data_IF_624210768626
#
_entry.id   IF_624210768626
#
_cell.length_a   1.000
_cell.length_b   1.000
_cell.length_c   1.000
_cell.angle_alpha   90.00
_cell.angle_beta   90.00
_cell.angle_gamma   90.00
#
_symmetry.space_group_name_H-M   'P 1'
#
loop_
_entity.id
_entity.type
_entity.pdbx_description
1 polymer ?
#
# COMPACT_ATOMS: atom_id res chain seq x y z
N UNK A 1 39.75 -46.40 9.77
CA UNK A 1 39.34 -45.15 9.78
C UNK A 1 38.81 -44.49 9.32
N UNK A 2 38.73 -44.44 7.77
CA UNK A 2 37.61 -43.77 6.38
C UNK A 2 36.24 -44.24 7.06
N UNK A 3 35.72 -45.00 7.55
CA UNK A 3 34.72 -45.49 8.19
C UNK A 3 34.25 -43.84 9.54
N UNK A 4 35.20 -43.62 10.23
CA UNK A 4 34.51 -42.59 11.40
C UNK A 4 34.62 -40.98 10.83
N UNK A 5 35.42 -40.88 9.71
CA UNK A 5 35.23 -39.63 9.13
C UNK A 5 33.76 -39.78 8.73
N UNK A 6 33.33 -40.48 7.21
CA UNK A 6 32.54 -40.83 6.46
C UNK A 6 31.09 -40.00 7.93
N UNK A 7 31.28 -40.95 8.79
CA UNK A 7 30.57 -40.69 9.60
C UNK A 7 29.92 -38.95 10.43
N UNK A 8 31.28 -38.46 10.93
CA UNK A 8 31.13 -37.25 11.39
C UNK A 8 30.56 -36.09 10.22
N UNK A 9 31.01 -36.40 9.34
CA UNK A 9 30.63 -35.61 7.69
C UNK A 9 28.94 -35.72 7.75
N UNK A 10 28.64 -37.28 7.78
CA UNK A 10 27.25 -36.85 7.57
C UNK A 10 26.15 -36.19 8.77
N UNK A 11 27.05 -36.43 9.79
CA UNK A 11 26.20 -35.83 11.27
C UNK A 11 26.40 -34.62 10.76
N UNK A 12 27.23 -33.73 10.54
CA UNK A 12 27.09 -32.16 10.05
C UNK A 12 26.63 -31.68 8.67
N UNK A 13 26.64 -33.08 7.94
CA UNK A 13 25.38 -32.70 7.11
C UNK A 13 24.00 -32.46 7.13
N UNK A 14 23.58 -33.60 8.49
CA UNK A 14 22.43 -33.33 8.69
C UNK A 14 22.08 -32.02 9.40
N UNK A 15 22.94 -32.21 10.43
CA UNK A 15 23.08 -30.93 11.47
C UNK A 15 22.91 -29.41 10.31
N UNK A 16 23.61 -29.37 9.45
CA UNK A 16 23.56 -28.24 7.95
C UNK A 16 21.98 -28.27 7.70
N UNK A 17 21.68 -29.24 7.31
CA UNK A 17 20.33 -29.16 6.48
C UNK A 17 19.09 -29.22 7.61
N UNK A 18 19.34 -29.45 9.00
CA UNK A 18 18.61 -28.76 9.69
C UNK A 18 18.48 -27.72 10.48
N UNK A 19 19.71 -27.17 10.19
CA UNK A 19 19.50 -25.39 10.41
C UNK A 19 19.12 -24.69 8.82
N UNK A 20 18.96 -25.20 7.55
CA UNK A 20 18.56 -24.90 6.50
C UNK A 20 17.16 -24.87 6.58
N UNK A 21 16.47 -25.95 6.80
CA UNK A 21 14.93 -26.23 6.85
C UNK A 21 14.35 -25.62 8.46
N UNK A 22 15.32 -25.26 9.26
CA UNK A 22 14.80 -24.17 10.13
C UNK A 22 14.35 -23.10 9.85
N UNK A 23 15.75 -22.50 9.18
CA UNK A 23 15.93 -20.88 8.57
C UNK A 23 14.84 -20.91 7.73
N UNK A 24 14.31 -21.97 6.63
CA UNK A 24 13.05 -21.81 5.30
C UNK A 24 11.64 -21.96 5.47
N UNK A 25 11.72 -22.58 7.33
CA UNK A 25 10.57 -22.60 8.19
C UNK A 25 10.19 -21.17 8.81
N UNK A 26 11.07 -20.77 9.06
CA UNK A 26 10.89 -19.40 9.92
C UNK A 26 10.81 -18.49 8.57
N UNK A 27 11.29 -18.53 7.37
CA UNK A 27 11.15 -17.04 6.49
C UNK A 27 9.45 -17.45 5.78
N UNK A 28 8.96 -18.96 5.70
CA UNK A 28 7.79 -19.03 5.12
C UNK A 28 7.07 -18.62 6.42
N UNK A 29 6.94 -18.78 7.40
CA UNK A 29 5.79 -18.33 8.23
C UNK A 29 5.91 -17.04 8.69
N UNK A 30 7.12 -15.81 8.20
CA UNK A 30 6.99 -15.00 8.44
C UNK A 30 6.82 -14.42 6.72
N UNK A 31 6.75 -14.74 5.62
CA UNK A 31 5.82 -14.59 4.98
C UNK A 31 4.63 -14.84 4.47
N UNK A 32 4.16 -16.06 5.56
CA UNK A 32 2.52 -16.59 5.88
C UNK A 32 2.03 -15.47 6.36
N UNK A 33 2.53 -14.98 7.54
CA UNK A 33 1.86 -13.95 8.14
C UNK A 33 1.81 -12.84 7.70
N UNK A 34 2.18 -12.37 6.42
CA UNK A 34 2.63 -11.09 5.54
C UNK A 34 1.56 -11.42 4.30
N UNK A 35 1.66 -12.96 3.64
CA UNK A 35 0.59 -12.82 2.13
C UNK A 35 -0.76 -13.49 2.41
N UNK A 36 -1.10 -13.97 3.73
CA UNK A 36 -2.34 -14.15 4.45
C UNK A 36 -3.50 -12.87 4.68
N UNK A 37 -2.79 -11.64 4.33
CA UNK A 37 -4.05 -10.54 4.30
C UNK A 37 -4.03 -10.37 2.55
N UNK A 38 -4.88 -10.98 2.72
CA UNK A 38 -5.89 -11.11 1.79
C UNK A 38 -6.99 -9.75 1.04
N UNK A 39 -6.83 -9.56 2.40
CA UNK A 39 -8.43 -7.85 2.23
C UNK A 39 -7.36 -6.45 2.42
N UNK A 40 -7.89 -5.78 1.31
CA UNK A 40 -7.60 -4.62 1.07
C UNK A 40 -8.75 -3.86 2.25
N UNK A 41 -8.20 -2.92 3.15
CA UNK A 41 -8.74 -1.85 3.94
C UNK A 41 -9.30 -0.57 3.72
N UNK A 42 -10.47 -0.11 2.73
CA UNK A 42 -10.77 1.78 2.39
C UNK A 42 -11.40 1.70 3.77
N UNK A 43 -10.73 3.22 4.09
CA UNK A 43 -11.75 3.56 5.43
C UNK A 43 -11.63 5.08 4.21
N UNK A 44 -13.81 5.00 4.32
CA UNK A 44 -14.53 5.67 3.80
C UNK A 44 -14.75 6.47 4.79
N UNK A 45 -15.03 8.13 4.83
CA UNK A 45 -15.61 8.83 5.92
C UNK A 45 -16.88 10.06 5.09
N UNK A 46 -16.95 10.54 6.03
CA UNK A 46 -18.07 11.70 5.77
C UNK A 46 -17.33 12.94 6.47
N UNK A 47 -16.82 13.62 5.93
CA UNK A 47 -16.38 15.24 5.99
C UNK A 47 -17.61 16.53 5.68
N UNK A 48 -17.13 17.23 6.62
CA UNK A 48 -17.76 18.17 6.72
C UNK A 48 -16.99 19.54 7.29
N UNK A 49 -17.19 20.79 6.66
CA UNK A 49 -16.13 21.90 7.66
C UNK A 49 -16.31 21.83 8.91
N UNK A 50 -14.96 21.94 9.58
CA UNK A 50 -14.30 22.69 10.70
C UNK A 50 -15.48 23.14 11.84
N UNK A 51 -15.71 24.08 11.11
CA UNK A 51 -16.34 25.81 11.90
C UNK A 51 -17.66 25.64 11.80
N UNK A 52 -18.63 24.15 11.02
CA UNK A 52 -19.86 24.02 10.48
C UNK A 52 -20.67 23.52 12.06
N UNK A 53 -22.06 23.81 11.94
CA UNK A 53 -22.75 23.29 13.12
C UNK A 53 -23.15 21.23 12.88
N UNK A 54 -22.42 21.04 12.15
CA UNK A 54 -22.88 19.30 11.71
C UNK A 54 -21.45 19.32 12.42
N UNK A 55 -22.08 17.99 13.19
CA UNK A 55 -21.51 17.40 13.99
C UNK A 55 -21.71 15.56 13.94
N UNK A 56 -22.58 15.43 13.42
CA UNK A 56 -23.65 13.68 12.97
C UNK A 56 -24.59 13.95 11.56
N UNK A 57 -24.25 12.81 11.16
CA UNK A 57 -25.16 12.63 9.91
C UNK A 57 -26.48 13.24 9.85
N UNK A 58 -26.93 12.70 10.94
CA UNK A 58 -28.69 13.57 10.82
C UNK A 58 -28.54 15.18 10.86
N UNK A 59 -27.63 15.83 10.95
CA UNK A 59 -27.95 17.53 10.83
C UNK A 59 -27.18 17.65 9.29
N UNK A 60 -27.20 16.36 8.23
CA UNK A 60 -26.47 16.72 6.92
C UNK A 60 -27.92 17.25 6.32
N UNK A 61 -28.36 17.93 5.34
CA UNK A 61 -28.93 17.84 4.57
C UNK A 61 -29.04 16.35 3.30
N UNK A 62 -30.18 15.96 3.08
CA UNK A 62 -30.26 14.56 2.81
C UNK A 62 -29.85 14.91 1.16
N UNK A 63 -29.88 16.15 0.31
CA UNK A 63 -29.97 16.31 -0.50
C UNK A 63 -28.04 17.07 -0.73
N UNK A 64 -27.45 17.24 -0.04
CA UNK A 64 -26.44 18.00 0.37
C UNK A 64 -24.93 17.19 0.23
N UNK A 65 -25.10 16.06 -0.03
CA UNK A 65 -23.83 15.58 -0.28
C UNK A 65 -23.45 15.62 -1.86
N UNK A 66 -21.82 15.67 -1.23
CA UNK A 66 -20.91 15.36 -2.87
C UNK A 66 -19.77 14.53 -2.89
N UNK A 67 -19.63 13.82 -4.13
CA UNK A 67 -18.85 13.00 -4.23
C UNK A 67 -18.04 13.07 -5.20
N UNK A 68 -16.88 12.42 -5.46
CA UNK A 68 -16.07 12.51 -6.73
C UNK A 68 -16.04 11.04 -7.81
N UNK A 69 -16.07 11.39 -8.66
CA UNK A 69 -16.33 10.59 -9.94
C UNK A 69 -15.49 9.59 -10.60
N UNK A 70 -15.16 8.16 -11.06
CA UNK A 70 -13.88 7.60 -11.34
C UNK A 70 -12.96 7.22 -10.28
N UNK A 71 -12.81 7.58 -9.00
CA UNK A 71 -12.20 7.61 -7.92
C UNK A 71 -12.50 6.51 -6.84
N UNK A 72 -12.41 5.42 -6.66
CA UNK A 72 -13.23 4.81 -5.81
C UNK A 72 -14.20 4.53 -5.24
N UNK A 73 -15.47 4.61 -6.87
CA UNK A 73 -16.72 4.55 -6.76
C UNK A 73 -17.58 3.44 -5.60
N UNK A 74 -16.97 2.42 -6.33
CA UNK A 74 -17.61 0.67 -5.41
C UNK A 74 -17.39 1.17 -3.75
N UNK A 75 -16.24 1.59 -3.33
CA UNK A 75 -16.14 2.40 -1.72
C UNK A 75 -17.36 2.93 -1.76
N UNK A 76 -17.17 4.15 -2.53
CA UNK A 76 -18.43 5.58 -2.11
C UNK A 76 -19.73 4.77 -2.29
N UNK A 77 -19.62 4.28 -3.74
CA UNK A 77 -21.47 3.73 -3.21
C UNK A 77 -21.54 2.69 -1.75
N UNK A 78 -20.78 1.62 -1.50
CA UNK A 78 -20.91 1.34 -0.78
C UNK A 78 -21.29 2.34 0.85
N UNK A 79 -20.57 2.92 1.09
CA UNK A 79 -20.56 3.84 1.93
C UNK A 79 -21.59 4.47 1.95
N UNK A 80 -22.32 5.17 0.74
CA UNK A 80 -23.44 6.13 0.73
C UNK A 80 -24.86 4.74 0.91
N UNK A 81 -24.68 3.62 0.60
CA UNK A 81 -25.75 3.06 1.24
C UNK A 81 -25.77 2.32 2.32
N UNK A 82 -24.70 2.30 3.06
CA UNK A 82 -24.72 2.44 4.53
C UNK A 82 -25.26 4.12 5.00
N UNK A 83 -24.78 4.96 4.72
CA UNK A 83 -25.25 6.15 5.49
C UNK A 83 -26.82 6.58 5.30
N UNK A 84 -27.22 6.11 4.03
CA UNK A 84 -28.45 5.71 3.41
C UNK A 84 -29.64 4.69 4.84
N UNK A 85 -29.12 3.77 5.18
CA UNK A 85 -29.69 2.79 6.13
C UNK A 85 -29.84 3.21 7.51
N UNK A 86 -28.49 4.18 7.88
CA UNK A 86 -28.17 4.75 9.30
C UNK A 86 -29.16 5.50 9.58
N UNK A 87 -29.16 6.52 8.32
CA UNK A 87 -30.47 7.16 8.20
C UNK A 87 -31.92 7.31 7.94
N UNK A 88 -32.22 5.67 7.84
CA UNK A 88 -33.35 5.49 7.21
C UNK A 88 -34.29 6.33 6.23
N UNK A 89 -33.60 7.02 5.18
CA UNK A 89 -33.96 7.61 4.32
C UNK A 89 -32.76 7.55 3.07
N UNK A 90 -33.38 8.35 2.27
CA UNK A 90 -32.89 8.15 0.86
C UNK A 90 -31.61 9.32 0.59
N UNK A 91 -30.75 9.36 0.22
CA UNK A 91 -29.91 10.73 0.01
C UNK A 91 -29.46 10.91 -1.66
N UNK A 92 -29.60 12.41 -1.36
CA UNK A 92 -29.07 12.60 -3.14
C UNK A 92 -27.82 13.42 -2.40
N UNK A 93 -26.90 12.79 -3.94
CA UNK A 93 -25.58 13.94 -4.25
C UNK A 93 -25.54 13.97 -5.26
N UNK A 94 -24.01 15.22 -5.72
CA UNK A 94 -23.88 15.68 -6.63
C UNK A 94 -22.66 15.16 -7.00
N UNK A 95 -22.41 14.72 -8.12
CA UNK A 95 -21.13 14.02 -8.66
C UNK A 95 -20.26 15.43 -9.09
N UNK A 96 -18.71 15.17 -9.09
CA UNK A 96 -17.85 15.95 -9.35
C UNK A 96 -16.82 14.94 -10.09
N UNK A 97 -15.92 15.59 -10.89
CA UNK A 97 -14.96 14.82 -11.56
C UNK A 97 -13.42 14.92 -11.22
N UNK A 98 -13.54 15.77 -9.99
CA UNK A 98 -11.95 15.77 -9.35
C UNK A 98 -12.59 16.24 -7.87
N UNK A 99 -10.93 15.62 -7.10
CA UNK A 99 -11.20 15.62 -5.49
C UNK A 99 -11.26 17.46 -5.61
N UNK A 100 -9.97 18.19 -6.37
CA UNK A 100 -10.41 19.58 -5.92
C UNK A 100 -11.48 20.12 -6.56
N UNK A 101 -12.20 20.13 -7.15
CA UNK A 101 -13.94 20.56 -7.78
C UNK A 101 -14.48 19.92 -6.24
N UNK A 102 -14.44 18.64 -5.83
CA UNK A 102 -15.59 18.53 -4.29
C UNK A 102 -14.87 19.36 -3.11
N UNK A 103 -13.82 19.71 -2.94
CA UNK A 103 -13.33 20.28 -2.05
C UNK A 103 -13.62 21.73 -2.47
N UNK A 104 -13.40 22.05 -3.27
CA UNK A 104 -13.95 23.75 -3.82
C UNK A 104 -15.70 23.90 -3.43
N UNK A 105 -16.29 22.90 -3.42
CA UNK A 105 -17.49 23.07 -3.65
C UNK A 105 -18.53 22.32 -1.75
N UNK A 106 -17.44 22.37 -1.44
CA UNK A 106 -17.72 22.02 0.08
C UNK A 106 -16.90 23.39 0.66
N UNK A 107 -15.88 24.03 0.51
CA UNK A 107 -15.46 24.87 1.03
C UNK A 107 -16.33 26.43 1.04
N UNK A 108 -16.69 26.43 -0.05
CA UNK A 108 -17.83 27.21 -0.59
C UNK A 108 -19.71 26.88 -0.73
N UNK A 109 -19.54 26.01 0.45
CA UNK A 109 -21.01 25.26 1.29
C UNK A 109 -21.90 24.98 -0.08
N UNK A 110 -21.42 24.77 -1.14
CA UNK A 110 -22.31 24.06 -2.47
C UNK A 110 -22.99 22.75 -1.74
N UNK A 111 -21.98 22.00 -0.99
CA UNK A 111 -22.47 20.64 -0.85
C UNK A 111 -22.20 20.80 1.18
N UNK A 112 -22.98 20.07 1.91
CA UNK A 112 -22.74 20.55 3.59
C UNK A 112 -21.67 19.05 3.52
N UNK A 113 -21.79 17.99 3.23
CA UNK A 113 -20.71 17.23 2.79
C UNK A 113 -20.20 16.16 2.30
N UNK A 114 -18.87 15.96 2.10
CA UNK A 114 -18.38 15.56 1.27
C UNK A 114 -18.27 13.83 1.76
N UNK A 115 -18.16 12.89 0.75
CA UNK A 115 -18.07 11.15 1.41
C UNK A 115 -16.90 11.05 0.31
N UNK A 116 -15.43 10.89 1.28
CA UNK A 116 -14.32 10.24 0.63
C UNK A 116 -13.28 9.22 1.35
N UNK A 117 -12.90 8.47 0.63
CA UNK A 117 -11.62 7.52 1.45
C UNK A 117 -10.34 8.41 1.98
N UNK A 118 -10.39 8.55 3.00
CA UNK A 118 -9.37 9.24 3.93
C UNK A 118 -7.94 9.09 3.46
N UNK A 119 -7.53 7.92 2.47
CA UNK A 119 -6.68 8.14 2.15
C UNK A 119 -6.15 9.16 0.73
N UNK A 120 -7.16 10.06 0.40
CA UNK A 120 -6.80 10.93 -0.55
C UNK A 120 -6.66 12.77 0.11
N UNK A 121 -6.62 12.85 1.95
CA UNK A 121 -6.65 12.91 2.70
C UNK A 121 -5.27 14.26 2.31
N UNK A 122 -4.09 12.89 2.78
CA UNK A 122 -2.70 13.44 2.24
C UNK A 122 -2.35 13.90 0.82
N UNK A 123 -2.99 13.40 -0.08
CA UNK A 123 -2.92 14.03 -1.23
C UNK A 123 -3.32 15.43 -1.45
N UNK A 124 -4.67 15.53 -0.65
CA UNK A 124 -4.58 17.00 -0.90
C UNK A 124 -3.88 17.92 -0.06
N UNK A 125 -3.22 17.56 1.36
CA UNK A 125 -2.25 17.84 1.75
C UNK A 125 -0.55 18.67 1.17
N UNK A 126 -0.97 18.03 -0.30
CA UNK A 126 0.02 18.10 -1.00
C UNK A 126 0.18 19.04 -2.30
N UNK A 127 -1.03 19.90 -1.97
CA UNK A 127 -1.37 21.19 -2.72
C UNK A 127 -1.50 21.96 -1.84
N UNK A 128 -0.70 23.48 -2.54
CA UNK A 128 -0.51 24.75 -1.86
C UNK A 128 -1.92 24.86 -1.42
N UNK A 129 -2.52 24.69 -1.69
CA UNK A 129 -4.32 25.80 -1.81
C UNK A 129 -4.91 24.52 -0.30
N UNK A 130 -4.80 23.39 -0.34
CA UNK A 130 -5.21 22.37 0.83
C UNK A 130 -3.99 22.27 1.87
N UNK A 131 -3.24 22.54 1.72
CA UNK A 131 -2.13 21.88 2.59
C UNK A 131 -2.77 22.23 4.47
N UNK A 132 -3.49 22.99 4.36
CA UNK A 132 -3.72 22.65 5.69
C UNK A 132 -5.51 22.29 5.67
N UNK A 133 -6.12 21.38 5.03
CA UNK A 133 -7.11 20.94 4.86
C UNK A 133 -7.54 19.83 6.16
N UNK A 134 -6.28 19.39 7.12
CA UNK A 134 -6.83 18.75 8.19
C UNK A 134 -7.43 19.70 9.29
N UNK A 135 -7.15 21.04 9.19
CA UNK A 135 -7.45 21.95 10.15
C UNK A 135 -8.74 22.85 9.46
N UNK A 136 -9.13 22.03 8.53
CA UNK A 136 -10.05 23.17 7.81
C UNK A 136 -11.35 22.29 8.04
N UNK A 137 -11.18 20.97 8.10
CA UNK A 137 -12.82 19.94 7.86
C UNK A 137 -12.34 19.19 8.78
N UNK A 138 -13.45 18.35 9.28
CA UNK A 138 -13.60 17.22 10.65
C UNK A 138 -14.81 16.17 10.01
N UNK A 139 -14.36 14.68 10.54
CA UNK A 139 -15.07 13.91 10.00
C UNK A 139 -16.15 13.10 10.81
N UNK A 140 -17.46 13.40 10.67
CA UNK A 140 -18.50 12.70 11.38
C UNK A 140 -19.06 11.96 11.13
N UNK A 141 -18.65 10.86 10.69
CA UNK A 141 -18.91 9.24 10.13
C UNK A 141 -17.44 8.84 9.47
N UNK A 142 -17.45 7.55 9.38
CA UNK A 142 -16.64 6.30 9.20
C UNK A 142 -16.66 4.68 8.87
N UNK A 143 -16.60 4.57 7.97
CA UNK A 143 -16.83 3.31 7.78
C UNK A 143 -15.56 2.52 7.16
N UNK A 144 -15.21 1.42 7.26
CA UNK A 144 -14.17 0.58 6.63
C UNK A 144 -14.95 -0.42 5.96
N UNK A 145 -14.26 -0.11 4.85
CA UNK A 145 -14.69 -1.43 3.76
C UNK A 145 -13.44 -2.49 3.01
N UNK A 146 -14.25 -3.35 3.18
CA UNK A 146 -12.88 -4.39 3.21
C UNK A 146 -13.14 -4.88 1.39
N UNK A 147 -12.26 -5.26 1.02
CA UNK A 147 -12.16 -6.00 -0.28
C UNK A 147 -11.54 -7.08 -0.24
N UNK A 148 -11.62 -7.95 -0.38
CA UNK A 148 -10.77 -9.32 -0.64
C UNK A 148 -9.99 -8.99 -2.03
N UNK A 149 -8.41 -8.84 -2.10
CA UNK A 149 -7.46 -8.83 -2.76
C UNK A 149 -7.71 -10.07 -3.97
N UNK A 150 -8.43 -10.36 -4.93
CA UNK A 150 -8.06 -11.89 -5.44
C UNK A 150 -7.01 -12.03 -6.26
N UNK A 151 -6.64 -13.38 -5.90
CA UNK A 151 -5.07 -13.64 -6.25
C UNK A 151 -4.87 -14.40 -7.84
N UNK A 152 -4.90 -13.15 -8.96
CA UNK A 152 -4.80 -13.18 -10.34
C UNK A 152 -4.20 -14.54 -10.69
N UNK A 153 -3.36 -15.34 -10.31
CA UNK A 153 -2.27 -16.91 -10.03
C UNK A 153 -3.06 -17.55 -10.24
N UNK A 154 -4.21 -17.57 -10.31
CA UNK A 154 -5.35 -18.69 -10.74
C UNK A 154 -6.20 -18.86 -11.91
N UNK A 155 -6.31 -17.88 -13.11
CA UNK A 155 -7.39 -18.01 -13.35
C UNK A 155 -6.69 -19.28 -14.79
N UNK A 156 -7.49 -20.15 -14.67
CA UNK A 156 -7.50 -21.72 -15.60
C UNK A 156 -9.09 -20.97 -16.52
N UNK A 157 -8.75 -21.38 -18.13
CA UNK A 157 -9.68 -20.99 -18.49
C UNK A 157 -11.11 -21.98 -18.75
N UNK A 158 -12.17 -21.69 -17.85
CA UNK A 158 -13.07 -22.64 -18.54
C UNK A 158 -14.42 -21.76 -18.30
N UNK A 159 -15.20 -21.68 -19.07
CA UNK A 159 -16.41 -21.42 -19.14
C UNK A 159 -17.74 -19.98 -18.52
N UNK A 160 -17.61 -19.41 -19.37
CA UNK A 160 -19.37 -19.34 -19.90
C UNK A 160 -19.18 -17.47 -19.48
N UNK A 161 -19.60 -16.97 -20.42
CA UNK A 161 -19.94 -15.66 -21.05
C UNK A 161 -21.20 -14.74 -19.76
N UNK A 162 -21.34 -13.49 -19.32
CA UNK A 162 -21.74 -12.81 -19.06
C UNK A 162 -21.06 -11.74 -19.51
N UNK A 163 -21.20 -10.96 -20.80
CA UNK A 163 -20.45 -9.11 -20.92
C UNK A 163 -21.42 -8.19 -20.52
N UNK A 164 -20.65 -7.86 -19.52
CA UNK A 164 -20.63 -6.74 -19.26
C UNK A 164 -19.83 -5.72 -20.37
N UNK A 165 -20.30 -4.23 -20.48
CA UNK A 165 -19.51 -3.75 -21.27
C UNK A 165 -17.90 -3.15 -20.99
N UNK A 166 -17.30 -3.73 -21.65
CA UNK A 166 -15.94 -3.43 -21.70
C UNK A 166 -15.42 -1.80 -21.35
N UNK A 167 -15.73 -1.45 -20.47
CA UNK A 167 -14.62 -0.17 -20.46
C UNK A 167 -13.14 -0.61 -20.53
N UNK A 168 -12.51 0.02 -21.58
CA UNK A 168 -10.92 -0.72 -21.69
C UNK A 168 -10.42 -0.04 -20.55
N UNK A 169 -9.46 -0.61 -20.01
CA UNK A 169 -8.44 -0.35 -19.00
C UNK A 169 -7.60 0.57 -19.89
N UNK A 170 -6.93 1.69 -19.39
CA UNK A 170 -5.97 2.34 -19.86
C UNK A 170 -4.86 1.67 -20.03
N UNK A 171 -4.59 0.74 -19.15
CA UNK A 171 -3.43 -0.08 -18.87
C UNK A 171 -3.47 -1.42 -19.43
N UNK A 172 -4.39 -1.84 -20.29
CA UNK A 172 -4.59 -2.95 -21.04
C UNK A 172 -3.65 -2.90 -22.33
N UNK A 173 -3.49 -1.90 -23.07
CA UNK A 173 -2.70 -1.34 -24.31
C UNK A 173 -1.25 -1.50 -23.91
N UNK A 174 -0.73 -1.61 -22.16
CA UNK A 174 0.75 -2.23 -22.28
C UNK A 174 0.63 -3.51 -21.96
N UNK A 175 -0.02 -4.15 -21.63
CA UNK A 175 -0.10 -5.52 -21.09
C UNK A 175 0.81 -6.54 -21.87
N UNK A 176 0.95 -6.17 -23.36
CA UNK A 176 1.35 -7.21 -24.26
C UNK A 176 2.53 -6.38 -24.27
N UNK A 177 3.36 -5.59 -24.07
CA UNK A 177 4.76 -4.79 -24.12
C UNK A 177 5.17 -5.27 -22.67
N UNK A 178 4.78 -6.00 -21.62
CA UNK A 178 5.51 -6.04 -20.32
C UNK A 178 6.34 -7.01 -20.65
N UNK A 179 8.27 -6.77 -20.21
CA UNK A 179 9.06 -7.93 -20.58
C UNK A 179 8.62 -9.11 -18.96
N UNK A 180 8.77 -9.92 -19.62
CA UNK A 180 9.03 -11.48 -18.91
C UNK A 180 9.04 -12.43 -18.90
N UNK A 181 9.95 -12.82 -18.56
CA UNK A 181 9.91 -14.82 -18.89
C UNK A 181 10.27 -15.70 -18.11
N UNK A 182 9.69 -17.39 -18.30
CA UNK A 182 9.95 -18.27 -17.05
C UNK A 182 11.08 -18.23 -16.33
N UNK A 183 12.21 -17.82 -16.61
CA UNK A 183 13.31 -17.66 -16.01
C UNK A 183 13.54 -16.00 -14.85
N UNK A 184 12.08 -15.59 -14.79
CA UNK A 184 12.68 -13.93 -14.58
C UNK A 184 11.16 -14.12 -13.57
N UNK A 185 11.47 -13.11 -12.43
CA UNK A 185 10.33 -13.69 -11.26
C UNK A 185 10.46 -11.81 -10.78
N UNK A 186 9.65 -11.14 -10.60
CA UNK A 186 9.84 -9.80 -9.95
C UNK A 186 8.97 -9.46 -8.78
N UNK A 187 9.16 -9.50 -8.18
CA UNK A 187 8.26 -8.79 -6.58
C UNK A 187 8.98 -7.23 -6.35
N UNK A 188 7.22 -6.81 -6.42
CA UNK A 188 7.29 -5.49 -5.41
C UNK A 188 7.46 -5.16 -3.82
N UNK A 189 8.14 -4.25 -3.78
CA UNK A 189 7.92 -3.84 -2.07
C UNK A 189 6.95 -2.73 -1.97
N UNK A 190 6.18 -2.75 -1.42
CA UNK A 190 5.63 -1.29 -1.04
C UNK A 190 5.64 -0.65 1.12
N UNK A 191 6.46 -0.32 0.75
CA UNK A 191 6.30 0.32 2.37
C UNK A 191 5.32 2.02 2.85
N UNK A 192 4.78 1.49 3.72
CA UNK A 192 3.55 2.57 4.05
C UNK A 192 3.88 3.10 5.72
N UNK A 193 3.98 4.20 5.39
CA UNK A 193 4.28 4.86 6.94
C UNK A 193 2.72 4.72 7.98
N UNK A 194 2.80 3.81 8.64
CA UNK A 194 1.40 3.61 9.22
C UNK A 194 2.14 2.18 10.51
N UNK A 195 1.13 2.20 11.04
CA UNK A 195 1.24 1.33 12.46
C UNK A 195 -0.27 0.43 12.38
N UNK A 196 -0.51 -1.07 13.12
CA UNK A 196 -1.66 -1.53 12.88
C UNK A 196 -1.58 -2.48 11.71
N UNK A 197 -2.82 -2.96 10.54
CA UNK A 197 -2.68 -3.63 9.42
C UNK A 197 -2.40 -2.60 8.66
N UNK A 198 -1.39 -3.66 7.45
CA UNK A 198 -1.19 -2.89 6.34
C UNK A 198 -1.89 -2.90 5.03
N UNK A 199 -3.01 -3.03 5.27
CA UNK A 199 -4.12 -3.30 4.16
C UNK A 199 -4.96 -2.00 4.16
N UNK A 200 -4.93 -0.86 4.69
CA UNK A 200 -5.11 0.29 4.51
C UNK A 200 -4.24 1.16 3.10
N UNK A 201 -5.28 1.38 2.66
CA UNK A 201 -4.31 2.51 1.53
C UNK A 201 -3.89 3.92 1.69
N UNK A 202 -2.82 4.16 1.80
CA UNK A 202 -1.70 5.01 2.29
C UNK A 202 -0.88 5.42 1.06
N UNK A 203 -0.33 6.29 0.94
CA UNK A 203 1.23 6.50 0.25
C UNK A 203 2.18 5.66 0.24
N UNK A 204 2.32 5.55 -0.93
CA UNK A 204 3.32 3.64 -0.96
C UNK A 204 4.72 4.95 -0.84
N UNK A 205 5.34 5.03 0.02
CA UNK A 205 6.60 6.18 0.89
C UNK A 205 8.21 4.75 0.78
N UNK A 206 7.94 3.80 0.30
CA UNK A 206 8.88 3.12 -0.41
C UNK A 206 8.71 1.81 -1.27
N UNK A 207 9.16 1.93 -2.80
CA UNK A 207 8.94 1.50 -3.95
C UNK A 207 10.49 0.48 -4.58
N UNK A 208 10.30 -0.67 -4.34
CA UNK A 208 11.37 -1.07 -4.49
C UNK A 208 10.69 -2.53 -5.36
N UNK A 209 11.56 -2.77 -6.30
CA UNK A 209 11.08 -3.52 -7.18
C UNK A 209 12.34 -4.52 -6.83
N UNK A 210 12.29 -5.53 -6.61
CA UNK A 210 13.24 -7.26 -6.73
C UNK A 210 13.36 -8.14 -7.61
N UNK A 211 13.90 -8.17 -8.77
CA UNK A 211 13.83 -8.98 -10.14
C UNK A 211 14.97 -10.03 -9.59
N UNK A 212 14.22 -11.14 -9.68
CA UNK A 212 14.82 -12.42 -9.30
C UNK A 212 15.60 -13.20 -11.00
N UNK A 213 16.32 -13.90 -11.42
CA UNK A 213 16.82 -14.36 -12.74
C UNK A 213 17.32 -15.93 -12.13
N UNK A 214 16.16 -16.71 -12.35
CA UNK A 214 17.00 -17.96 -11.74
C UNK A 214 17.72 -18.88 -12.71
N UNK A 215 17.67 -18.47 -13.85
CA UNK A 215 18.87 -19.29 -14.82
C UNK A 215 20.40 -18.41 -14.47
N UNK A 216 20.69 -16.93 -14.55
CA UNK A 216 21.73 -16.48 -13.89
C UNK A 216 22.07 -16.46 -12.55
N UNK A 217 21.33 -16.53 -11.98
CA UNK A 217 21.64 -16.63 -9.74
C UNK A 217 21.56 -14.90 -10.24
N UNK A 218 21.00 -14.23 -10.72
CA UNK A 218 20.86 -12.53 -10.22
C UNK A 218 19.80 -12.15 -9.95
N UNK A 219 20.35 -11.17 -8.75
CA UNK A 219 19.17 -10.26 -7.75
C UNK A 219 19.38 -8.89 -8.81
N UNK A 220 18.30 -8.53 -8.93
CA UNK A 220 18.77 -7.14 -9.15
C UNK A 220 17.10 -6.10 -7.98
N UNK A 221 17.76 -5.43 -7.72
CA UNK A 221 17.06 -4.09 -6.19
C UNK A 221 16.88 -2.36 -7.15
N UNK A 222 15.84 -2.26 -7.80
CA UNK A 222 15.58 -0.89 -7.98
C UNK A 222 14.69 -0.29 -6.91
N UNK A 223 15.05 0.54 -6.36
CA UNK A 223 14.52 1.67 -5.41
C UNK A 223 14.06 3.11 -6.15
N UNK A 224 12.67 3.14 -6.40
CA UNK A 224 11.68 3.96 -7.00
C UNK A 224 11.64 4.98 -6.04
N UNK A 225 12.05 6.21 -6.25
CA UNK A 225 11.46 7.53 -5.01
C UNK A 225 9.99 7.69 -5.15
N UNK A 226 9.70 7.68 -4.23
CA UNK A 226 8.63 8.36 -4.01
C UNK A 226 7.55 9.39 -4.47
N UNK A 227 8.65 10.52 -4.67
CA UNK A 227 8.21 11.19 -5.26
C UNK A 227 8.47 11.67 -6.99
N UNK A 228 8.66 10.54 -7.31
CA UNK A 228 8.69 10.26 -8.77
C UNK A 228 7.47 10.87 -9.63
N UNK A 229 7.90 12.03 -10.66
CA UNK A 229 6.54 12.42 -11.00
C UNK A 229 6.16 11.76 -12.70
N UNK A 230 5.36 10.82 -12.55
CA UNK A 230 4.93 10.09 -13.99
C UNK A 230 3.50 10.00 -13.78
N UNK A 231 2.79 9.05 -15.32
CA UNK A 231 1.81 9.29 -15.43
C UNK A 231 1.31 7.66 -14.19
N UNK A 232 0.20 7.92 -13.43
CA UNK A 232 -0.38 6.70 -12.99
C UNK A 232 -1.36 6.09 -13.93
N UNK A 233 -1.12 4.90 -13.72
CA UNK A 233 -2.44 3.84 -14.22
C UNK A 233 -3.10 4.13 -14.41
N UNK A 234 -3.96 4.80 -14.02
CA UNK A 234 -5.30 5.21 -13.49
C UNK A 234 -5.60 6.96 -13.78
N UNK A 235 -4.58 7.17 -14.75
CA UNK A 235 -4.36 9.11 -14.78
C UNK A 235 -4.54 9.39 -16.24
N UNK A 236 -4.98 8.54 -17.24
CA UNK A 236 -5.14 9.28 -18.87
C UNK A 236 -3.81 9.87 -19.11
N UNK A 237 -2.78 9.49 -18.51
CA UNK A 237 -1.42 10.25 -18.79
C UNK A 237 -1.28 11.95 -18.06
N UNK A 238 -1.91 11.83 -17.01
CA UNK A 238 -2.23 12.90 -16.14
C UNK A 238 -0.57 12.54 -14.98
N UNK A 239 0.30 13.26 -15.10
CA UNK A 239 1.46 13.41 -14.12
C UNK A 239 0.98 13.21 -12.72
N UNK A 240 1.08 12.68 -11.69
CA UNK A 240 1.60 12.73 -9.94
C UNK A 240 2.62 11.83 -9.21
N UNK A 241 3.30 12.43 -8.23
CA UNK A 241 3.90 11.38 -7.41
C UNK A 241 3.70 9.82 -7.54
N UNK A 242 4.76 9.46 -7.74
CA UNK A 242 4.61 7.97 -7.51
C UNK A 242 3.89 7.37 -6.04
N UNK A 243 4.13 8.23 -4.80
CA UNK A 243 3.88 7.58 -3.75
C UNK A 243 1.85 7.60 -3.92
N UNK A 244 1.18 8.60 -4.67
CA UNK A 244 0.17 8.59 -4.82
C UNK A 244 -0.87 7.24 -4.96
N UNK A 245 -0.18 6.94 -6.24
CA UNK A 245 -0.11 5.56 -6.76
C UNK A 245 -0.86 4.50 -5.34
N UNK A 246 -0.40 4.59 -4.23
CA UNK A 246 -0.60 3.81 -2.96
C UNK A 246 -2.16 3.91 -2.25
N UNK A 247 -2.75 5.25 -2.45
CA UNK A 247 -3.91 5.87 -2.41
C UNK A 247 -4.57 5.08 -2.87
N UNK A 248 -4.90 4.73 -3.85
CA UNK A 248 -5.39 4.40 -4.84
C UNK A 248 -5.90 2.94 -5.12
N UNK A 249 -4.86 2.32 -3.93
CA UNK A 249 -4.84 0.47 -3.49
C UNK A 249 -3.80 0.25 -4.10
N UNK A 250 -3.07 -1.13 -4.06
CA UNK A 250 -1.49 -1.75 -4.24
C UNK A 250 -1.17 -1.73 -5.68
N UNK A 251 -2.57 -2.51 -6.21
CA UNK A 251 -2.83 -2.83 -7.51
C UNK A 251 -2.15 -1.39 -8.68
N UNK A 252 -2.61 -0.36 -8.05
CA UNK A 252 -2.80 1.15 -9.26
C UNK A 252 -0.76 1.48 -9.31
N UNK A 253 -0.35 0.99 -7.74
CA UNK A 253 1.06 1.29 -7.83
C UNK A 253 1.34 -0.18 -8.44
N UNK A 254 1.29 -1.47 -8.54
CA UNK A 254 2.21 -2.38 -9.52
C UNK A 254 1.66 -1.80 -11.10
N UNK A 255 0.82 -1.42 -11.54
CA UNK A 255 0.40 -0.69 -12.53
C UNK A 255 1.36 -0.17 -13.14
N UNK A 256 1.16 1.26 -11.96
CA UNK A 256 2.08 2.37 -12.89
C UNK A 256 4.00 1.79 -13.06
N UNK A 257 4.24 1.44 -12.02
CA UNK A 257 5.19 0.74 -12.01
C UNK A 257 5.96 -0.35 -13.48
N UNK A 258 5.08 -1.41 -13.14
CA UNK A 258 4.92 -2.15 -14.80
C UNK A 258 4.74 -0.78 -15.87
N UNK A 259 4.33 0.02 -16.01
CA UNK A 259 4.36 1.03 -16.65
C UNK A 259 5.59 1.87 -17.46
N UNK A 260 5.89 1.98 -15.81
CA UNK A 260 6.91 3.11 -15.63
C UNK A 260 8.38 2.34 -16.45
N UNK A 261 8.24 1.10 -16.20
CA UNK A 261 9.84 -0.13 -16.36
C UNK A 261 9.50 -0.92 -17.50
N UNK A 262 8.29 -1.02 -18.29
CA UNK A 262 7.93 -2.61 -19.22
C UNK A 262 8.35 -3.78 -19.10
N UNK A 263 8.35 -3.83 -17.73
CA UNK A 263 8.26 -5.16 -16.84
C UNK A 263 7.15 -5.38 -16.28
N UNK A 264 6.68 -6.97 -16.45
CA UNK A 264 6.21 -7.75 -15.15
C UNK A 264 6.50 -7.70 -13.90
N UNK A 265 4.96 -7.53 -13.07
CA UNK A 265 5.40 -7.65 -11.72
C UNK A 265 4.54 -9.22 -11.31
N UNK A 266 5.42 -9.54 -10.72
CA UNK A 266 4.70 -11.34 -10.72
C UNK A 266 3.75 -11.51 -9.69
N UNK A 267 4.34 -10.02 -8.67
CA UNK A 267 3.78 -10.59 -6.90
C UNK A 267 4.12 -9.27 -6.32
N UNK A 268 3.30 -8.97 -5.37
CA UNK A 268 3.73 -7.68 -4.63
C UNK A 268 3.99 -7.94 -3.01
N UNK A 269 4.83 -7.40 -2.07
CA UNK A 269 4.54 -7.30 -1.08
C UNK A 269 4.34 -5.87 -0.17
N UNK A 270 3.11 -5.72 0.73
CA UNK A 270 2.89 -4.33 1.46
C UNK A 270 3.29 -4.35 2.74
N UNK A 271 4.54 -3.64 3.00
CA UNK A 271 4.83 -3.64 4.64
C UNK A 271 4.80 -2.25 5.47
N UNK A 272 3.73 -2.26 6.42
CA UNK A 272 4.00 -1.21 7.17
C UNK A 272 4.85 -0.91 8.38
N UNK A 273 5.10 -0.14 9.00
CA UNK A 273 5.61 -0.21 10.45
C UNK A 273 5.98 -1.60 11.33
N UNK A 274 4.37 -1.92 12.03
CA UNK A 274 4.35 -2.84 12.43
C UNK A 274 4.65 -4.28 11.83
N UNK A 275 4.52 -4.34 10.35
CA UNK A 275 5.22 -5.72 9.48
C UNK A 275 6.94 -5.31 9.35
N UNK A 276 7.09 -4.09 9.34
CA UNK A 276 8.54 -4.16 9.16
C UNK A 276 9.49 -4.52 10.78
N UNK A 277 8.72 -4.72 11.74
CA UNK A 277 9.20 -4.81 13.18
C UNK A 277 9.40 -6.04 13.13
N UNK A 278 8.12 -6.78 13.15
CA UNK A 278 7.81 -8.48 13.00
C UNK A 278 8.56 -9.17 11.96
N UNK A 279 8.87 -8.79 10.93
CA UNK A 279 10.00 -9.17 10.41
C UNK A 279 10.95 -9.37 10.74
N UNK A 280 11.78 -8.34 11.12
CA UNK A 280 13.22 -8.30 11.88
C UNK A 280 12.86 -9.19 13.04
N UNK A 281 12.23 -8.99 13.98
CA UNK A 281 12.17 -9.96 15.08
C UNK A 281 12.35 -11.47 14.80
N UNK A 282 11.26 -11.90 14.00
CA UNK A 282 11.30 -13.06 13.32
C UNK A 282 12.24 -13.68 12.53
N UNK A 283 13.62 -13.02 11.83
CA UNK A 283 14.34 -13.12 11.81
C UNK A 283 15.52 -13.06 12.64
N UNK A 284 14.90 -12.57 13.90
CA UNK A 284 16.39 -12.99 15.04
C UNK A 284 17.11 -11.36 15.30
N UNK A 285 16.75 -10.72 14.33
CA UNK A 285 17.43 -9.04 14.49
C UNK A 285 18.19 -9.03 13.09
N UNK A 286 18.79 -7.85 12.81
CA UNK A 286 19.58 -7.54 11.68
C UNK A 286 20.72 -6.75 11.93
N UNK A 287 22.00 -7.01 11.25
CA UNK A 287 23.12 -6.69 11.63
C UNK A 287 23.25 -5.51 10.77
N UNK A 288 23.77 -4.37 11.18
CA UNK A 288 23.49 -2.67 10.27
C UNK A 288 24.48 -2.41 10.40
N UNK A 289 25.15 -1.55 10.08
CA UNK A 289 26.59 -1.46 10.08
C UNK A 289 26.21 0.47 9.61
N UNK A 290 26.39 1.29 10.80
CA UNK A 290 26.69 3.16 10.81
C UNK A 290 27.84 3.52 10.71
N UNK A 291 27.51 4.27 9.95
CA UNK A 291 28.89 5.08 9.36
C UNK A 291 29.95 6.08 10.43
N UNK A 292 28.19 6.48 11.45
CA UNK A 292 28.61 7.34 12.80
C UNK A 292 27.99 7.13 14.12
N UNK A 293 28.30 7.34 15.36
CA UNK A 293 27.73 7.50 16.13
C UNK A 293 26.70 8.53 16.52
N UNK A 294 25.49 7.95 16.66
CA UNK A 294 24.41 9.01 16.60
C UNK A 294 23.32 8.79 17.48
N UNK A 295 22.40 9.57 17.96
CA UNK A 295 21.07 8.86 19.01
C UNK A 295 19.63 9.41 17.96
N UNK A 296 19.08 8.75 17.88
CA UNK A 296 17.79 8.89 16.84
C UNK A 296 16.91 10.01 17.63
N UNK A 297 15.63 10.49 16.88
CA UNK A 297 15.09 11.33 17.33
C UNK A 297 14.06 10.52 18.47
N UNK A 298 13.60 8.88 18.73
CA UNK A 298 13.06 8.10 19.25
C UNK A 298 13.73 7.50 20.38
N UNK A 299 15.27 8.32 21.01
CA UNK A 299 16.00 8.38 21.77
C UNK A 299 16.67 7.01 21.47
N UNK A 300 16.81 6.39 20.81
CA UNK A 300 18.12 5.15 20.50
C UNK A 300 19.60 5.45 20.27
N UNK A 301 20.66 4.94 21.07
CA UNK A 301 21.74 5.33 20.50
C UNK A 301 22.32 3.83 19.68
N UNK A 302 22.80 4.45 18.44
CA UNK A 302 23.85 3.85 17.31
C UNK A 302 25.56 4.31 17.61
N UNK A 303 26.05 3.07 17.63
CA UNK A 303 27.44 2.84 17.41
C UNK A 303 28.14 2.66 16.08
N UNK A 304 29.32 3.61 15.69
CA UNK A 304 29.82 3.46 14.54
C UNK A 304 29.99 2.28 14.71
N UNK A 305 30.19 1.55 13.39
CA UNK A 305 30.56 -0.12 12.96
C UNK A 305 29.11 -1.05 12.92
N UNK A 306 29.15 -2.20 12.84
CA UNK A 306 27.90 -3.48 13.03
C UNK A 306 27.14 -2.91 14.44
N UNK A 307 25.83 -2.89 14.27
CA UNK A 307 24.55 -2.96 15.42
C UNK A 307 23.92 -3.97 15.08
N UNK A 308 23.73 -5.05 16.26
CA UNK A 308 22.83 -6.38 16.18
C UNK A 308 21.02 -5.39 16.70
N UNK A 309 20.49 -5.00 15.72
CA UNK A 309 19.30 -4.36 15.67
C UNK A 309 17.79 -5.59 15.80
N UNK A 310 16.85 -5.46 17.07
CA UNK A 310 15.68 -6.12 17.07
C UNK A 310 14.74 -5.39 15.68
N UNK A 311 13.51 -5.41 15.67
CA UNK A 311 12.58 -4.57 14.61
C UNK A 311 12.65 -3.34 14.62
N UNK A 312 12.60 -2.92 16.14
CA UNK A 312 12.03 -1.70 16.88
C UNK A 312 13.70 -0.79 16.70
N UNK A 313 14.41 -1.25 16.70
CA UNK A 313 15.76 -0.68 17.10
C UNK A 313 16.01 -0.20 15.29
N UNK A 314 15.73 -1.19 14.42
CA UNK A 314 16.11 -1.63 12.96
C UNK A 314 14.86 -0.59 12.39
N UNK A 315 13.62 -0.13 13.00
CA UNK A 315 12.92 0.96 12.76
C UNK A 315 13.61 2.73 12.59
N UNK A 316 13.55 2.50 14.03
CA UNK A 316 14.35 4.08 14.21
C UNK A 316 15.52 3.99 13.73
N UNK A 317 16.32 3.25 13.39
CA UNK A 317 17.66 3.48 12.55
C UNK A 317 17.40 3.64 11.33
N UNK A 318 16.30 3.13 10.59
CA UNK A 318 15.64 3.40 8.87
C UNK A 318 14.94 4.91 9.04
N UNK A 319 14.32 5.16 10.51
CA UNK A 319 13.69 6.33 10.19
C UNK A 319 14.25 7.51 10.03
N UNK A 320 15.79 7.60 10.86
CA UNK A 320 16.30 8.50 11.38
C UNK A 320 16.82 9.46 9.90
N UNK A 321 16.99 10.53 9.97
CA UNK A 321 16.85 11.80 9.36
C UNK A 321 17.67 12.97 9.39
N UNK A 322 18.20 13.14 10.88
CA UNK A 322 18.81 14.48 11.43
C UNK A 322 19.99 13.85 11.97
N UNK A 323 20.53 12.66 11.67
CA UNK A 323 21.77 12.27 12.70
C UNK A 323 22.97 12.66 11.93
#
# INVERSE_FOLDING_TARGET
MPGIITKIVAIAMIVAMMFCINYINITTKALDKISNMKTEISNVRVYVMKDSAIDKLQDVRSDMYGIVTGLDNENTEKALNLIAKELNTSITYTKYTGIMQLMEALYNNKVDAIVLNSAFIPVLENVSEYSDVDNKIKSIWSVDLEKLVEDDSNTNPSGEDTKEPETKDPYDQYKDYLYGGDDVFTLYVSGIDTNGSPMVNRNSDVNILITFNTKTRQILMINTPRDFYVPLSISNGVKDKLTHAGCYGIQVSVDTLQMLYGIKIDDYLKINFTGFVNVIDQLGGVNVYSEYDFTSVDGYSYKKGYNMLDGRLALSFARERHA
#
